data_IF_197741313594
#
_entry.id   IF_197741313594
#
_cell.length_a   1.000
_cell.length_b   1.000
_cell.length_c   1.000
_cell.angle_alpha   90.00
_cell.angle_beta   90.00
_cell.angle_gamma   90.00
#
_symmetry.space_group_name_H-M   'P 1'
#
loop_
_entity.id
_entity.type
_entity.pdbx_description
1 polymer ?
#
# COMPACT_ATOMS: atom_id res chain seq x y z
N UNK A 1 9.18 36.01 -73.50
CA UNK A 1 9.45 35.98 -71.81
C UNK A 1 8.82 34.75 -71.54
N UNK A 2 9.80 33.63 -71.35
CA UNK A 2 10.01 32.98 -70.05
C UNK A 2 8.77 32.39 -69.36
N UNK A 3 8.85 31.21 -69.01
CA UNK A 3 9.61 30.21 -68.92
C UNK A 3 9.10 28.89 -67.98
N UNK A 4 9.44 27.62 -69.13
CA UNK A 4 9.12 26.39 -68.56
C UNK A 4 9.59 26.24 -67.14
N UNK A 5 8.31 25.67 -65.86
CA UNK A 5 8.93 24.79 -65.33
C UNK A 5 8.00 23.60 -64.85
N UNK A 6 9.13 22.48 -65.06
CA UNK A 6 9.18 21.15 -64.61
C UNK A 6 8.63 21.16 -63.21
N UNK A 7 7.49 20.69 -62.47
CA UNK A 7 7.66 20.37 -61.18
C UNK A 7 7.09 18.43 -61.33
N UNK A 8 8.32 18.42 -60.52
CA UNK A 8 8.01 17.01 -60.36
C UNK A 8 7.76 16.66 -59.03
N UNK A 9 6.34 16.35 -58.86
CA UNK A 9 5.61 16.43 -57.84
C UNK A 9 6.01 14.90 -57.27
N UNK A 10 7.07 14.69 -56.60
CA UNK A 10 7.30 13.54 -55.40
C UNK A 10 6.57 12.72 -55.02
N UNK A 11 6.82 11.47 -55.02
CA UNK A 11 5.71 10.36 -54.62
C UNK A 11 5.75 10.37 -53.31
N UNK A 12 4.46 11.07 -52.64
CA UNK A 12 4.31 11.17 -51.00
C UNK A 12 3.97 9.47 -50.57
N UNK A 13 4.81 8.21 -49.83
CA UNK A 13 4.69 7.93 -49.17
C UNK A 13 3.81 7.94 -47.95
N UNK A 14 3.19 7.21 -47.51
CA UNK A 14 2.84 7.42 -45.99
C UNK A 14 3.24 6.45 -45.38
N UNK A 15 4.91 7.21 -44.99
CA UNK A 15 5.51 6.44 -43.43
C UNK A 15 4.50 5.90 -41.98
N UNK A 16 3.88 4.62 -42.39
CA UNK A 16 3.40 4.18 -41.24
C UNK A 16 4.15 3.89 -40.28
N UNK A 17 3.79 4.93 -39.11
CA UNK A 17 4.29 4.83 -38.34
C UNK A 17 3.92 4.12 -37.23
N UNK A 18 4.65 2.43 -37.41
CA UNK A 18 4.32 1.48 -36.32
C UNK A 18 4.74 2.06 -34.96
N UNK A 19 3.54 3.06 -34.01
CA UNK A 19 3.92 2.81 -32.47
C UNK A 19 4.38 1.45 -32.01
N UNK A 20 5.03 1.80 -31.20
CA UNK A 20 5.64 0.80 -30.66
C UNK A 20 4.88 -0.23 -29.57
N UNK A 21 5.08 -1.49 -29.88
CA UNK A 21 4.79 -2.34 -28.55
C UNK A 21 6.11 -2.78 -27.56
N UNK A 22 7.10 -1.83 -27.73
CA UNK A 22 8.24 -2.49 -26.77
C UNK A 22 7.89 -1.36 -25.59
N UNK A 23 7.09 -0.22 -25.43
CA UNK A 23 7.35 0.50 -24.50
C UNK A 23 6.57 0.23 -23.33
N UNK A 24 6.40 -1.03 -22.96
CA UNK A 24 5.71 -1.78 -21.67
C UNK A 24 6.82 -2.33 -21.34
N UNK A 25 7.70 -2.96 -21.98
CA UNK A 25 8.84 -4.28 -21.41
C UNK A 25 9.56 -3.48 -20.87
N UNK A 26 10.18 -2.25 -21.65
CA UNK A 26 11.42 -1.40 -20.88
C UNK A 26 11.14 -0.63 -19.75
N UNK A 27 9.99 -0.32 -19.36
CA UNK A 27 9.55 0.03 -18.59
C UNK A 27 9.77 -0.65 -17.01
N UNK A 28 9.14 -1.84 -17.15
CA UNK A 28 9.76 -2.89 -16.39
C UNK A 28 10.89 -3.17 -15.83
N UNK A 29 11.77 -3.68 -16.47
CA UNK A 29 13.28 -3.85 -16.48
C UNK A 29 13.43 -2.60 -15.83
N UNK A 30 13.42 -1.45 -16.00
CA UNK A 30 13.92 0.09 -15.69
C UNK A 30 13.67 0.36 -14.33
N UNK A 31 12.15 -0.37 -13.95
CA UNK A 31 11.95 -0.17 -12.68
C UNK A 31 12.64 -1.14 -11.84
N UNK A 32 12.65 -2.10 -12.10
CA UNK A 32 13.52 -3.52 -11.78
C UNK A 32 15.19 -3.56 -11.17
N UNK A 33 15.63 -3.02 -12.53
CA UNK A 33 16.94 -1.94 -11.38
C UNK A 33 17.28 -0.99 -10.90
N UNK A 34 16.20 0.32 -11.16
CA UNK A 34 16.07 0.93 -10.12
C UNK A 34 15.76 0.93 -8.57
N UNK A 35 15.07 -0.20 -8.52
CA UNK A 35 15.05 -0.71 -6.84
C UNK A 35 16.16 -1.70 -6.91
N UNK A 36 16.27 -2.30 -7.40
CA UNK A 36 18.07 -3.21 -7.03
C UNK A 36 19.16 -2.43 -6.51
N UNK A 37 19.22 -0.88 -7.43
CA UNK A 37 20.08 0.26 -6.75
C UNK A 37 19.30 0.69 -5.39
N UNK A 38 18.74 1.27 -4.99
CA UNK A 38 18.03 1.39 -3.89
C UNK A 38 17.93 0.52 -2.91
N UNK A 39 17.79 -0.78 -3.19
CA UNK A 39 18.09 -1.97 -2.21
C UNK A 39 19.35 -1.76 -1.79
N UNK A 40 20.64 -2.26 -2.95
CA UNK A 40 22.00 -2.08 -2.29
C UNK A 40 22.54 -1.23 -1.56
N UNK A 41 22.00 0.28 -1.68
CA UNK A 41 22.28 1.26 -0.78
C UNK A 41 21.72 0.85 0.76
N UNK A 42 19.89 0.41 0.73
CA UNK A 42 19.28 0.40 1.76
C UNK A 42 19.82 -1.10 2.86
N UNK A 43 19.88 -2.09 1.95
CA UNK A 43 20.65 -3.71 2.79
C UNK A 43 21.65 -3.37 3.75
N UNK A 44 21.71 -3.87 4.99
CA UNK A 44 22.56 -4.46 5.55
C UNK A 44 23.82 -5.05 4.67
N UNK A 45 25.28 -4.96 5.36
CA UNK A 45 26.50 -5.58 4.83
C UNK A 45 26.86 -6.88 4.91
N UNK A 46 25.92 -7.70 5.52
CA UNK A 46 25.33 -9.05 5.39
C UNK A 46 24.44 -9.90 4.89
N UNK A 47 23.72 -8.68 3.86
CA UNK A 47 21.93 -9.12 3.46
C UNK A 47 22.51 -9.98 2.06
N UNK A 48 22.04 -11.14 1.79
CA UNK A 48 22.19 -12.31 1.33
C UNK A 48 21.34 -11.86 -0.45
N UNK A 49 21.74 -11.80 -1.35
CA UNK A 49 21.53 -10.98 -2.52
C UNK A 49 20.35 -11.74 -3.01
N UNK A 50 20.19 -12.67 -2.84
CA UNK A 50 18.83 -13.23 -3.09
C UNK A 50 17.70 -12.82 -2.28
N UNK A 51 17.65 -11.96 -1.00
CA UNK A 51 16.82 -11.54 -0.26
C UNK A 51 16.48 -10.22 -0.55
N UNK A 52 17.71 -9.85 -1.29
CA UNK A 52 17.77 -7.70 -2.08
C UNK A 52 17.01 -8.43 -3.15
N UNK A 53 17.11 -9.43 -4.11
CA UNK A 53 16.53 -9.26 -5.29
C UNK A 53 14.86 -9.99 -5.02
N UNK A 54 14.34 -10.53 -4.06
CA UNK A 54 13.37 -10.64 -3.25
C UNK A 54 12.64 -9.50 -3.31
N UNK A 55 13.15 -8.19 -2.60
CA UNK A 55 12.30 -6.84 -2.26
C UNK A 55 11.72 -6.18 -3.69
N UNK A 56 12.78 -6.52 -5.34
CA UNK A 56 12.40 -6.18 -6.22
C UNK A 56 11.66 -7.32 -6.90
N UNK A 57 10.75 -7.70 -6.37
CA UNK A 57 9.78 -8.61 -6.76
C UNK A 57 8.99 -8.17 -7.12
N UNK A 58 7.92 -7.76 -8.78
CA UNK A 58 6.99 -7.09 -9.11
C UNK A 58 5.80 -7.23 -8.25
N UNK A 59 5.67 -8.71 -7.50
CA UNK A 59 3.87 -8.84 -7.78
C UNK A 59 4.14 -8.28 -5.49
N UNK A 60 5.48 -8.67 -4.80
CA UNK A 60 5.97 -8.04 -3.87
C UNK A 60 5.85 -6.16 -4.15
N UNK A 61 6.09 -5.76 -4.87
CA UNK A 61 6.02 -4.15 -5.01
C UNK A 61 4.68 -3.74 -4.89
N UNK A 62 4.00 -4.46 -5.94
CA UNK A 62 2.50 -3.93 -6.25
C UNK A 62 1.63 -4.48 -4.82
N UNK A 63 2.37 -5.19 -3.79
CA UNK A 63 1.48 -5.32 -2.37
C UNK A 63 1.74 -4.15 -1.68
N UNK A 64 3.21 -4.03 -1.12
CA UNK A 64 3.38 -2.39 -1.21
C UNK A 64 3.05 -1.53 -1.41
N UNK A 65 2.97 -0.82 -2.74
CA UNK A 65 2.76 -0.09 -3.22
C UNK A 65 0.75 0.14 -2.64
N UNK A 66 0.18 -0.76 -2.81
CA UNK A 66 -0.69 -0.85 -2.26
C UNK A 66 -1.39 -0.10 -0.27
N UNK A 67 -0.23 -1.03 0.33
CA UNK A 67 -0.59 -1.01 1.32
C UNK A 67 0.37 0.63 1.72
N UNK A 68 1.01 1.30 1.24
CA UNK A 68 1.79 2.51 1.21
C UNK A 68 0.71 3.07 0.95
N UNK A 69 -0.11 3.30 -0.25
CA UNK A 69 -1.37 3.96 -0.55
C UNK A 69 -2.27 4.20 0.27
N UNK A 70 -2.68 3.07 0.57
CA UNK A 70 -3.86 3.08 2.49
C UNK A 70 -3.06 3.65 3.48
N UNK A 71 -2.07 3.23 3.71
CA UNK A 71 -1.63 4.12 4.65
C UNK A 71 -1.59 5.80 4.83
N UNK A 72 -1.17 6.37 3.36
CA UNK A 72 -1.27 7.61 3.22
C UNK A 72 -2.92 8.00 3.26
N UNK A 73 -3.32 7.51 2.76
CA UNK A 73 -4.90 7.53 2.58
C UNK A 73 -5.48 8.02 4.06
N UNK A 74 -4.89 6.90 4.82
CA UNK A 74 -5.50 6.85 6.59
C UNK A 74 -4.51 8.10 7.09
N UNK A 75 -3.43 8.37 6.63
CA UNK A 75 -2.68 9.41 7.15
C UNK A 75 -3.33 11.04 7.23
N UNK A 76 -3.60 10.96 5.79
CA UNK A 76 -4.30 12.43 5.36
C UNK A 76 -5.46 12.39 6.14
N UNK A 77 -6.35 11.61 6.26
CA UNK A 77 -8.17 11.73 6.95
C UNK A 77 -7.72 11.73 8.62
N UNK A 78 -6.63 11.28 9.20
CA UNK A 78 -6.39 11.18 10.20
C UNK A 78 -6.06 12.87 10.97
N UNK A 79 -4.84 13.46 9.76
CA UNK A 79 -4.49 14.80 9.68
C UNK A 79 -5.96 16.17 9.28
N UNK A 80 -6.93 15.54 9.08
CA UNK A 80 -7.94 16.92 8.19
C UNK A 80 -9.09 16.96 10.00
N UNK A 81 -8.85 15.14 10.54
CA UNK A 81 -9.85 15.19 10.95
C UNK A 81 -9.37 15.41 12.96
N UNK A 82 -7.81 15.66 13.01
CA UNK A 82 -7.67 15.56 14.26
C UNK A 82 -8.40 16.65 15.30
N UNK A 83 -8.41 17.54 14.33
CA UNK A 83 -9.63 18.82 15.71
C UNK A 83 -11.35 18.66 15.64
N UNK A 84 -11.47 17.63 15.01
CA UNK A 84 -12.91 16.86 14.95
C UNK A 84 -13.08 16.61 16.50
N UNK A 85 -13.92 16.93 17.51
CA UNK A 85 -14.25 16.06 18.95
C UNK A 85 -15.10 15.09 18.67
N UNK A 86 -15.89 15.19 17.21
CA UNK A 86 -17.21 13.85 16.99
C UNK A 86 -16.37 12.62 15.74
N UNK A 87 -15.10 12.51 15.50
CA UNK A 87 -14.29 11.54 15.07
C UNK A 87 -13.47 10.61 15.67
N UNK A 88 -14.17 9.28 15.80
CA UNK A 88 -13.68 8.00 16.46
C UNK A 88 -12.22 8.08 15.45
N UNK A 89 -11.00 8.37 15.64
CA UNK A 89 -9.83 8.00 15.04
C UNK A 89 -9.41 6.43 15.19
N UNK A 90 -9.12 5.46 14.61
CA UNK A 90 -8.55 4.35 14.78
C UNK A 90 -6.94 4.39 15.80
N UNK A 91 -6.82 3.70 16.15
CA UNK A 91 -5.18 2.77 16.98
C UNK A 91 -4.64 1.96 15.85
N UNK A 92 -5.16 0.78 16.18
CA UNK A 92 -4.64 -0.43 15.44
C UNK A 92 -6.10 -0.72 14.19
N UNK A 93 -6.19 -1.82 13.32
CA UNK A 93 -7.21 -2.36 12.25
C UNK A 93 -8.22 -2.49 13.69
N UNK A 94 -9.24 -2.13 13.26
CA UNK A 94 -10.54 -2.58 13.94
C UNK A 94 -11.15 -3.31 13.12
N UNK A 95 -11.77 -4.69 13.32
CA UNK A 95 -12.29 -6.05 12.82
C UNK A 95 -13.44 -6.42 13.14
N UNK A 96 -14.59 -7.02 12.52
CA UNK A 96 -15.55 -7.75 12.79
C UNK A 96 -15.80 -8.65 12.08
N UNK A 97 -15.51 -10.37 12.71
CA UNK A 97 -15.37 -11.41 11.79
C UNK A 97 -16.66 -12.24 12.16
N UNK A 98 -17.98 -11.58 11.35
CA UNK A 98 -19.53 -12.39 12.15
C UNK A 98 -18.81 -14.22 12.41
N UNK A 99 -18.26 -14.96 11.51
CA UNK A 99 -18.14 -16.49 11.54
C UNK A 99 -16.84 -16.32 11.86
N UNK A 100 -16.17 -17.17 13.00
CA UNK A 100 -15.36 -17.72 12.97
C UNK A 100 -15.28 -19.05 14.21
N UNK A 101 -14.49 -19.97 14.41
CA UNK A 101 -14.54 -20.98 14.51
C UNK A 101 -13.40 -21.47 15.83
N UNK A 102 -13.29 -22.00 16.69
CA UNK A 102 -12.78 -21.98 17.68
C UNK A 102 -12.85 -23.44 18.38
N UNK A 103 -11.29 -24.05 18.10
CA UNK A 103 -11.44 -25.08 18.34
C UNK A 103 -11.42 -25.74 19.74
N UNK A 104 -11.11 -25.58 20.55
CA UNK A 104 -11.10 -25.49 21.97
C UNK A 104 -11.08 -24.18 22.70
N UNK A 105 -12.53 -24.17 23.12
CA UNK A 105 -13.37 -23.04 23.77
C UNK A 105 -13.04 -23.64 25.38
N UNK A 106 -12.55 -22.66 26.10
CA UNK A 106 -12.37 -23.21 27.08
C UNK A 106 -12.99 -21.31 28.35
N UNK A 107 -13.49 -21.31 29.08
CA UNK A 107 -14.56 -20.72 29.81
C UNK A 107 -13.43 -19.82 31.02
N UNK A 108 -13.24 -18.31 30.84
CA UNK A 108 -12.63 -17.80 31.73
C UNK A 108 -13.84 -17.64 33.14
N UNK A 109 -15.07 -18.10 33.53
CA UNK A 109 -15.78 -18.05 34.30
C UNK A 109 -15.60 -19.47 35.01
N UNK A 110 -15.61 -19.24 36.11
CA UNK A 110 -15.78 -20.94 37.08
C UNK A 110 -16.96 -21.27 37.11
N UNK A 111 -17.58 -20.61 36.72
CA UNK A 111 -19.42 -20.88 37.34
C UNK A 111 -20.11 -21.47 35.85
N UNK A 112 -19.38 -21.34 34.58
CA UNK A 112 -19.81 -21.67 33.40
C UNK A 112 -19.11 -23.19 32.80
N UNK A 113 -19.80 -24.32 32.83
CA UNK A 113 -19.12 -25.56 31.97
C UNK A 113 -18.69 -25.61 30.95
N UNK A 114 -17.54 -26.01 30.96
CA UNK A 114 -16.86 -25.56 29.56
C UNK A 114 -17.57 -26.88 28.10
N UNK A 115 -18.58 -27.59 28.28
CA UNK A 115 -19.46 -28.04 28.01
C UNK A 115 -20.62 -27.40 27.11
N UNK A 116 -20.92 -26.59 27.87
CA UNK A 116 -22.14 -25.49 26.63
C UNK A 116 -21.64 -24.55 25.78
N UNK A 117 -19.80 -24.49 25.46
CA UNK A 117 -19.55 -23.33 24.90
C UNK A 117 -19.47 -23.95 23.21
N UNK A 118 -20.27 -22.65 22.50
CA UNK A 118 -20.14 -23.02 21.22
C UNK A 118 -19.20 -22.94 20.25
N UNK A 119 -18.56 -23.86 19.58
CA UNK A 119 -17.01 -23.34 18.56
C UNK A 119 -16.99 -22.35 17.47
N UNK A 120 -18.58 -21.89 17.03
CA UNK A 120 -18.75 -20.79 16.49
C UNK A 120 -19.03 -19.27 17.08
N UNK A 121 -18.45 -18.42 17.23
CA UNK A 121 -18.14 -17.30 17.56
C UNK A 121 -18.19 -15.94 16.79
N UNK A 122 -18.80 -15.07 16.83
CA UNK A 122 -18.13 -13.62 16.14
C UNK A 122 -16.60 -13.12 16.89
N UNK A 123 -16.10 -13.05 16.16
CA UNK A 123 -14.74 -11.86 16.35
C UNK A 123 -14.73 -11.06 16.02
N UNK A 124 -14.57 -10.07 17.28
CA UNK A 124 -14.09 -8.46 16.96
C UNK A 124 -13.04 -7.89 17.85
N UNK A 125 -12.39 -6.81 17.26
CA UNK A 125 -11.62 -5.84 17.83
C UNK A 125 -12.01 -4.67 18.09
N UNK A 126 -12.11 -3.82 18.66
CA UNK A 126 -12.28 -2.55 18.50
C UNK A 126 -10.87 -1.88 19.14
N UNK A 127 -10.38 -0.67 18.56
CA UNK A 127 -8.88 -0.10 18.70
C UNK A 127 -9.07 1.30 18.84
N UNK A 128 -9.43 2.53 19.39
CA UNK A 128 -9.47 3.74 18.84
C UNK A 128 -8.26 4.43 19.53
N UNK A 129 -7.74 5.61 19.26
CA UNK A 129 -6.97 6.67 19.81
C UNK A 129 -8.28 7.58 19.73
N UNK A 130 -7.62 8.74 21.13
CA UNK A 130 -8.14 10.37 21.02
C UNK A 130 -7.39 10.76 21.73
N UNK A 131 -6.76 12.34 20.89
CA UNK A 131 -5.94 13.13 21.82
C UNK A 131 -6.44 13.62 22.90
N UNK A 132 -5.62 13.43 24.10
CA UNK A 132 -5.94 14.03 25.22
C UNK A 132 -5.28 15.80 25.17
N UNK A 133 -3.74 15.82 24.83
CA UNK A 133 -3.25 16.80 24.75
C UNK A 133 -2.56 17.72 23.50
N UNK A 134 -2.49 17.92 22.83
CA UNK A 134 -2.10 18.48 21.86
C UNK A 134 -0.85 19.43 22.16
N UNK A 135 -0.04 19.91 21.23
CA UNK A 135 1.24 20.81 21.31
C UNK A 135 2.16 20.67 22.42
N UNK A 136 2.21 19.49 23.64
CA UNK A 136 2.40 19.33 25.21
C UNK A 136 3.82 19.36 25.31
N UNK A 137 4.92 18.91 24.13
CA UNK A 137 6.10 19.03 24.12
C UNK A 137 6.85 19.48 22.75
N UNK A 138 7.44 20.42 21.82
CA UNK A 138 7.22 20.69 20.80
C UNK A 138 6.85 20.47 20.11
N UNK A 139 5.91 20.28 19.82
CA UNK A 139 4.62 20.10 18.74
C UNK A 139 4.13 18.52 18.83
N UNK A 140 4.33 17.86 20.06
CA UNK A 140 4.02 16.61 19.50
C UNK A 140 2.57 16.44 20.64
N UNK A 141 1.59 15.40 19.78
CA UNK A 141 0.61 15.21 20.78
C UNK A 141 0.23 14.15 21.45
N UNK A 142 0.09 14.20 22.92
CA UNK A 142 -0.38 12.76 23.45
C UNK A 142 -1.65 12.52 23.01
N UNK A 143 -1.48 11.14 22.79
CA UNK A 143 -2.56 10.30 22.21
C UNK A 143 -3.20 9.27 23.40
N UNK A 144 -4.12 9.02 23.68
CA UNK A 144 -4.96 7.64 24.80
C UNK A 144 -5.41 7.08 23.27
N UNK A 145 -5.12 5.17 23.39
CA UNK A 145 -5.22 4.32 22.92
C UNK A 145 -6.21 3.22 23.57
#
# INVERSE_FOLDING_TARGET
MRRTWAIATLLLAPALVLADLSATEQDANQRYQDCLLEAMEKAPPDAAVSMVKGWCNPEEQSQRARNEYALRGRLALEQVNQLNPFVLTPHRRNYLLPFSYWSNPVSNNPLVADDDLQHQEAKFQVSLKAPLLTDFWNGNTLYFS
#
